data_IF_577312254322
#
_entry.id   IF_577312254322
#
_cell.length_a   1.000
_cell.length_b   1.000
_cell.length_c   1.000
_cell.angle_alpha   90.00
_cell.angle_beta   90.00
_cell.angle_gamma   90.00
#
_symmetry.space_group_name_H-M   'P 1'
#
loop_
_entity.id
_entity.type
_entity.pdbx_description
1 polymer ?
#
# COMPACT_ATOMS: atom_id res chain seq x y z
N UNK A 1 -10.51 -11.70 -1.18
CA UNK A 1 -10.82 -10.58 -0.25
C UNK A 1 -9.91 -9.79 -0.70
N UNK A 2 -10.08 -8.51 -0.56
CA UNK A 2 -8.93 -7.12 -0.95
C UNK A 2 -8.11 -6.60 0.29
N UNK A 3 -7.15 -6.25 0.17
CA UNK A 3 -6.07 -5.14 1.10
C UNK A 3 -6.09 -4.34 0.61
N UNK A 4 -6.76 -3.33 0.96
CA UNK A 4 -6.84 -1.91 0.19
C UNK A 4 -5.98 -0.63 1.24
N UNK A 5 -5.06 -0.17 0.86
CA UNK A 5 -4.04 0.75 1.66
C UNK A 5 -4.63 2.62 1.20
N UNK A 6 -4.10 2.94 2.42
CA UNK A 6 -4.43 4.50 2.35
C UNK A 6 -2.93 4.91 2.15
N UNK A 7 -2.08 5.61 1.29
CA UNK A 7 -1.27 6.36 1.63
C UNK A 7 -1.26 7.78 1.54
N UNK A 8 -0.69 8.56 2.83
CA UNK A 8 -0.55 9.71 3.08
C UNK A 8 -1.78 10.10 4.01
N UNK A 9 -2.19 9.44 4.80
CA UNK A 9 -3.33 9.89 5.32
C UNK A 9 -3.22 11.16 6.42
N UNK A 10 -2.04 10.95 6.65
CA UNK A 10 -1.91 12.28 8.10
C UNK A 10 -0.74 13.13 7.22
N UNK A 11 -1.06 14.74 8.16
CA UNK A 11 -0.02 15.67 7.35
C UNK A 11 1.46 15.33 7.99
N UNK A 12 1.50 14.77 9.20
CA UNK A 12 2.86 14.90 9.54
C UNK A 12 3.44 13.65 9.03
N UNK A 13 2.93 12.83 8.67
CA UNK A 13 3.57 11.31 7.95
C UNK A 13 3.78 11.89 6.29
N UNK A 14 2.86 12.59 5.83
CA UNK A 14 3.13 12.97 4.65
C UNK A 14 4.47 13.89 4.15
N UNK A 15 4.67 14.80 5.64
CA UNK A 15 5.97 15.54 5.30
C UNK A 15 7.05 14.64 5.43
N UNK A 16 6.96 13.59 6.17
CA UNK A 16 8.26 12.80 6.26
C UNK A 16 8.80 12.26 5.14
N UNK A 17 7.30 11.13 4.67
CA UNK A 17 7.81 10.66 3.28
C UNK A 17 8.23 11.46 2.09
N UNK A 18 8.19 13.30 1.98
CA UNK A 18 8.40 14.12 1.34
C UNK A 18 9.87 13.66 1.56
N UNK A 19 10.00 13.83 2.91
CA UNK A 19 12.01 14.10 3.11
C UNK A 19 12.42 12.95 2.77
N UNK A 20 11.65 11.15 3.05
CA UNK A 20 12.59 9.98 3.33
C UNK A 20 12.53 9.62 1.64
N UNK A 21 11.61 10.48 0.60
CA UNK A 21 11.62 10.03 -0.99
C UNK A 21 12.85 11.00 -1.75
N UNK A 22 12.38 12.30 -1.47
CA UNK A 22 13.62 12.92 -1.77
C UNK A 22 14.86 13.03 -1.26
N UNK A 23 15.15 12.81 -0.34
CA UNK A 23 16.40 12.37 0.53
C UNK A 23 16.76 11.56 0.41
N UNK A 24 18.12 11.52 -0.30
CA UNK A 24 19.23 10.33 -0.17
C UNK A 24 19.31 10.98 1.66
N UNK A 25 19.03 9.79 2.29
CA UNK A 25 19.03 9.99 4.02
C UNK A 25 20.90 9.18 4.12
N UNK A 26 22.20 10.28 4.75
CA UNK A 26 22.12 9.87 5.99
C UNK A 26 21.36 10.02 7.20
N UNK A 27 21.23 9.27 7.94
CA UNK A 27 20.90 8.69 8.96
C UNK A 27 22.10 8.83 9.93
N UNK A 28 21.61 9.88 10.94
CA UNK A 28 22.55 9.88 12.32
C UNK A 28 22.95 8.49 12.58
N UNK A 29 23.59 7.59 12.63
CA UNK A 29 24.37 6.56 12.83
C UNK A 29 25.06 7.23 14.18
N UNK A 30 24.85 6.41 15.26
CA UNK A 30 24.97 5.97 16.74
C UNK A 30 26.78 6.59 16.76
N UNK A 31 26.99 7.55 18.03
CA UNK A 31 27.73 8.14 18.50
C UNK A 31 27.60 6.58 19.95
N UNK A 32 27.99 5.44 19.50
CA UNK A 32 28.95 4.23 20.47
C UNK A 32 29.19 3.19 19.61
N UNK A 33 30.63 3.03 19.22
CA UNK A 33 31.59 1.95 19.56
C UNK A 33 32.94 2.46 19.05
N UNK A 34 33.43 2.57 19.78
CA UNK A 34 34.76 2.53 19.61
C UNK A 34 35.00 1.09 20.00
N UNK A 35 36.18 0.45 19.16
CA UNK A 35 36.64 -0.44 19.85
C UNK A 35 36.83 -1.89 18.66
N UNK A 36 37.91 -1.94 17.93
CA UNK A 36 38.03 -3.32 17.52
C UNK A 36 37.85 -4.36 16.42
N UNK A 37 38.83 -4.36 15.60
CA UNK A 37 38.84 -5.87 14.99
C UNK A 37 38.74 -6.16 13.58
N UNK A 38 39.89 -5.34 13.03
CA UNK A 38 39.96 -5.85 11.46
C UNK A 38 39.51 -7.58 10.52
N UNK A 39 38.72 -7.54 9.68
CA UNK A 39 38.75 -8.71 9.14
C UNK A 39 38.94 -8.64 7.53
N UNK A 40 39.86 -9.25 7.06
CA UNK A 40 39.94 -9.57 5.44
C UNK A 40 38.75 -9.81 4.48
N UNK A 41 38.41 -9.09 3.95
CA UNK A 41 37.86 -9.50 2.43
C UNK A 41 38.69 -10.50 1.74
N UNK A 42 38.53 -11.81 1.42
CA UNK A 42 39.12 -12.31 0.46
C UNK A 42 38.89 -11.76 -1.13
N UNK A 43 39.84 -11.42 -1.58
CA UNK A 43 39.90 -10.85 -3.08
C UNK A 43 39.31 -11.84 -4.01
N UNK A 44 39.31 -11.22 -5.21
CA UNK A 44 38.83 -11.89 -6.64
C UNK A 44 37.25 -10.93 -7.26
N UNK A 45 37.00 -10.21 -8.15
CA UNK A 45 36.93 -10.06 -9.18
C UNK A 45 36.56 -8.77 -10.48
N UNK A 46 37.50 -8.69 -10.81
CA UNK A 46 37.33 -6.92 -11.60
C UNK A 46 35.86 -6.55 -12.58
N UNK A 47 35.66 -5.37 -12.38
CA UNK A 47 34.69 -5.00 -13.61
C UNK A 47 34.91 -5.10 -14.78
N UNK A 48 33.87 -5.62 -15.56
CA UNK A 48 33.86 -5.71 -17.04
C UNK A 48 32.34 -4.75 -17.32
N UNK A 49 32.57 -3.99 -18.42
CA UNK A 49 31.43 -3.09 -18.91
C UNK A 49 30.52 -3.47 -19.16
N UNK A 50 29.49 -2.52 -19.91
CA UNK A 50 28.22 -2.65 -19.72
C UNK A 50 27.61 -3.28 -20.54
N UNK A 51 26.27 -4.01 -20.43
CA UNK A 51 25.43 -4.90 -21.40
C UNK A 51 26.00 -6.27 -21.19
N UNK A 52 24.64 -7.18 -20.59
CA UNK A 52 24.18 -8.35 -20.80
C UNK A 52 23.02 -8.74 -21.12
N UNK A 53 23.18 -9.00 -22.94
CA UNK A 53 21.83 -9.53 -22.65
C UNK A 53 21.58 -10.99 -22.52
N UNK A 54 20.08 -10.93 -22.21
CA UNK A 54 19.81 -12.79 -21.82
C UNK A 54 19.06 -13.46 -22.52
N UNK A 55 20.49 -14.58 -22.94
CA UNK A 55 20.64 -15.75 -23.25
C UNK A 55 19.24 -16.82 -23.31
N UNK A 56 18.41 -16.87 -23.41
CA UNK A 56 17.70 -17.93 -23.30
C UNK A 56 17.17 -18.52 -24.13
N UNK A 57 17.18 -19.61 -24.85
CA UNK A 57 16.86 -20.17 -26.08
C UNK A 57 15.47 -20.25 -26.11
N UNK A 58 14.66 -19.92 -27.36
CA UNK A 58 13.28 -20.13 -27.24
C UNK A 58 12.88 -21.38 -27.88
N UNK A 59 12.18 -21.90 -27.39
CA UNK A 59 11.54 -22.89 -27.79
C UNK A 59 11.40 -23.05 -29.58
N UNK A 60 11.52 -23.10 -30.82
CA UNK A 60 10.95 -23.21 -31.77
C UNK A 60 9.35 -23.64 -32.27
N UNK A 61 8.48 -22.94 -32.33
CA UNK A 61 7.19 -23.22 -32.76
C UNK A 61 7.02 -23.91 -34.65
N UNK A 62 6.68 -25.04 -34.43
CA UNK A 62 6.60 -25.60 -35.82
C UNK A 62 5.64 -25.62 -36.53
N UNK A 63 5.96 -24.47 -37.87
CA UNK A 63 4.92 -24.03 -38.60
C UNK A 63 5.06 -25.07 -39.27
N UNK A 64 3.73 -26.04 -39.37
CA UNK A 64 3.40 -26.64 -40.15
C UNK A 64 1.33 -27.85 -39.93
N UNK A 65 1.03 -26.95 -40.13
CA UNK A 65 -0.62 -27.68 -39.92
C UNK A 65 -1.35 -26.94 -41.32
N UNK A 66 -1.97 -27.39 -42.20
CA UNK A 66 -3.03 -26.99 -43.13
C UNK A 66 -3.91 -27.87 -42.74
N UNK A 67 -5.12 -27.56 -43.14
CA UNK A 67 -6.47 -27.71 -42.73
C UNK A 67 -7.29 -26.75 -42.75
N UNK A 68 -8.37 -26.13 -43.38
CA UNK A 68 -10.06 -26.02 -43.99
C UNK A 68 -10.57 -25.53 -42.83
N UNK A 69 -11.35 -23.90 -43.52
CA UNK A 69 -11.96 -24.27 -44.45
C UNK A 69 -13.20 -22.92 -43.78
N UNK A 70 -12.94 -21.79 -44.78
CA UNK A 70 -14.11 -20.90 -44.76
C UNK A 70 -15.26 -20.95 -44.45
N UNK A 71 -16.45 -20.99 -43.74
CA UNK A 71 -18.12 -20.64 -44.33
C UNK A 71 -18.72 -19.66 -43.60
N UNK A 72 -19.23 -18.49 -44.39
CA UNK A 72 -20.03 -17.77 -44.14
C UNK A 72 -21.35 -17.80 -43.90
N UNK A 73 -22.01 -17.04 -42.85
CA UNK A 73 -23.24 -16.47 -43.19
C UNK A 73 -24.26 -17.11 -41.79
N UNK A 74 -24.45 -15.75 -41.22
CA UNK A 74 -26.14 -15.98 -41.14
C UNK A 74 -26.10 -14.77 -40.23
N UNK A 75 -26.72 -13.93 -41.38
CA UNK A 75 -27.74 -12.20 -41.01
C UNK A 75 -28.91 -12.45 -40.19
N UNK A 76 -29.03 -11.26 -39.70
CA UNK A 76 -30.92 -11.30 -39.48
C UNK A 76 -31.00 -11.61 -37.77
N UNK A 77 -31.72 -10.71 -37.16
CA UNK A 77 -32.40 -9.74 -37.24
C UNK A 77 -32.70 -9.28 -35.36
N UNK A 78 -32.71 -7.57 -35.21
CA UNK A 78 -33.40 -7.17 -34.25
C UNK A 78 -33.09 -7.41 -32.84
N UNK A 79 -32.90 -5.68 -32.68
CA UNK A 79 -33.95 -5.01 -31.93
C UNK A 79 -33.30 -3.36 -31.49
N UNK A 80 -34.56 -3.14 -31.06
CA UNK A 80 -33.86 -1.07 -31.79
C UNK A 80 -33.85 -0.77 -30.51
N UNK A 81 -33.28 0.90 -30.92
CA UNK A 81 -33.65 1.93 -29.65
C UNK A 81 -32.51 2.72 -29.02
N UNK A 82 -31.68 3.53 -29.20
CA UNK A 82 -31.09 4.69 -28.71
C UNK A 82 -30.59 5.49 -29.90
N UNK A 83 -31.55 6.41 -29.81
CA UNK A 83 -31.27 7.77 -30.93
C UNK A 83 -30.25 8.88 -29.81
N UNK A 84 -29.15 8.52 -30.02
CA UNK A 84 -27.97 10.04 -29.97
C UNK A 84 -27.90 10.90 -30.92
N UNK A 85 -28.34 12.50 -30.65
CA UNK A 85 -28.69 13.31 -31.34
C UNK A 85 -26.68 13.61 -31.44
N UNK A 86 -26.16 14.03 -32.36
CA UNK A 86 -24.84 14.78 -32.18
C UNK A 86 -24.80 16.06 -31.74
N UNK A 87 -24.13 16.12 -31.25
CA UNK A 87 -24.03 18.10 -30.95
C UNK A 87 -22.33 18.28 -30.82
N UNK A 88 -22.32 18.27 -32.55
CA UNK A 88 -21.24 19.52 -32.60
C UNK A 88 -20.84 20.76 -31.64
N UNK A 89 -19.81 20.59 -31.17
CA UNK A 89 -18.91 21.29 -30.79
C UNK A 89 -17.07 20.95 -30.85
N UNK A 90 -16.48 20.83 -31.57
CA UNK A 90 -14.83 20.92 -32.08
C UNK A 90 -14.68 22.20 -31.37
N UNK A 91 -14.15 22.35 -30.46
CA UNK A 91 -13.38 23.95 -29.89
C UNK A 91 -11.91 23.34 -29.43
N UNK A 92 -11.05 23.88 -30.42
CA UNK A 92 -9.36 23.89 -29.95
C UNK A 92 -9.21 24.32 -28.83
N UNK A 93 -8.80 23.67 -27.86
CA UNK A 93 -8.33 23.50 -26.25
C UNK A 93 -7.22 22.73 -25.89
N UNK A 94 -5.70 22.51 -26.30
CA UNK A 94 -5.04 21.84 -25.42
C UNK A 94 -5.84 22.82 -23.91
N UNK A 95 -6.40 21.26 -22.92
CA UNK A 95 -6.53 21.47 -21.68
C UNK A 95 -4.63 20.99 -20.88
N UNK A 96 -4.19 22.04 -21.12
CA UNK A 96 -2.93 22.05 -20.47
C UNK A 96 -3.17 21.70 -18.76
N UNK A 97 -2.57 20.25 -19.13
CA UNK A 97 -2.97 19.33 -17.69
C UNK A 97 -2.57 20.46 -16.26
N UNK A 98 -3.72 20.56 -15.57
CA UNK A 98 -3.31 21.79 -14.19
C UNK A 98 -1.88 21.12 -13.65
N UNK A 99 -0.95 22.28 -12.94
CA UNK A 99 0.40 22.31 -12.69
C UNK A 99 0.25 21.34 -11.15
N UNK A 100 -0.67 20.48 -11.50
CA UNK A 100 -1.15 20.13 -9.60
C UNK A 100 -0.36 18.68 -9.01
N UNK A 101 0.42 17.86 -10.37
CA UNK A 101 1.24 16.67 -9.90
C UNK A 101 2.60 16.85 -10.21
N UNK A 102 3.14 17.77 -9.78
CA UNK A 102 4.73 17.78 -9.97
C UNK A 102 5.09 17.31 -8.73
N UNK A 103 6.15 16.50 -8.54
CA UNK A 103 6.78 16.08 -7.22
C UNK A 103 7.68 17.17 -6.65
N UNK A 104 6.77 17.80 -5.70
CA UNK A 104 7.31 19.27 -5.55
C UNK A 104 6.76 20.00 -4.58
N UNK A 105 5.20 20.03 -4.52
CA UNK A 105 4.32 21.23 -4.01
C UNK A 105 3.67 20.45 -3.24
N UNK A 106 3.76 20.97 -1.49
CA UNK A 106 2.43 20.62 -0.61
C UNK A 106 1.27 21.22 -0.78
N UNK A 107 0.29 20.68 -1.22
CA UNK A 107 -0.98 20.96 -0.91
C UNK A 107 -1.03 19.36 -1.11
N UNK A 108 -2.24 18.75 0.26
CA UNK A 108 -3.05 17.35 0.05
C UNK A 108 -3.78 17.47 -1.46
N UNK A 109 -3.87 16.14 -1.80
CA UNK A 109 -4.62 15.52 -2.80
C UNK A 109 -5.77 15.51 -2.55
N UNK A 110 -6.89 15.84 -3.17
CA UNK A 110 -8.01 16.44 -3.02
C UNK A 110 -8.87 14.76 -3.08
N UNK A 111 -8.23 13.71 -3.38
CA UNK A 111 -8.95 12.12 -2.97
C UNK A 111 -7.84 11.60 -2.12
N UNK A 112 -8.52 10.66 -2.02
CA UNK A 112 -6.94 9.59 -0.92
C UNK A 112 -6.43 8.66 -1.86
N UNK A 113 -5.02 8.74 -1.84
CA UNK A 113 -4.33 8.32 -2.69
C UNK A 113 -4.24 6.54 -2.06
N UNK A 114 -4.72 5.58 -2.85
CA UNK A 114 -4.92 4.25 -2.37
C UNK A 114 -3.81 3.11 -3.20
N UNK A 115 -3.11 1.84 -2.85
CA UNK A 115 -3.12 1.00 -3.82
C UNK A 115 -3.71 -0.68 -3.33
N UNK A 116 -3.20 -1.63 -3.34
CA UNK A 116 -3.62 -2.91 -3.15
C UNK A 116 -2.72 -3.57 -2.88
N UNK A 117 -2.58 -4.59 -1.62
CA UNK A 117 -2.20 -5.93 -1.70
C UNK A 117 -2.52 -7.11 -1.85
N UNK A 118 -2.16 -8.28 -2.37
CA UNK A 118 -2.80 -9.21 -1.93
C UNK A 118 -3.07 -9.66 -1.24
N UNK A 119 -3.74 -10.74 -1.23
CA UNK A 119 -3.74 -12.30 -0.16
C UNK A 119 -2.85 -12.50 0.37
N UNK A 120 -1.90 -12.76 -0.30
CA UNK A 120 -0.44 -13.25 0.16
C UNK A 120 0.36 -12.54 0.81
N UNK A 121 0.09 -11.14 0.76
CA UNK A 121 0.56 -9.89 1.79
C UNK A 121 0.19 -10.38 2.81
N UNK A 122 -1.39 -11.16 3.33
CA UNK A 122 -1.23 -11.29 5.44
C UNK A 122 0.24 -12.09 5.60
N UNK A 123 0.40 -11.45 6.64
CA UNK A 123 1.26 -11.80 8.17
C UNK A 123 -0.36 -12.16 9.27
N UNK A 124 -0.47 -13.30 9.80
CA UNK A 124 -1.44 -13.52 10.65
C UNK A 124 -1.11 -14.27 11.76
N UNK A 125 -1.80 -14.26 13.02
CA UNK A 125 -1.50 -14.74 14.24
C UNK A 125 -0.14 -14.39 15.17
N UNK A 126 0.30 -13.43 14.79
CA UNK A 126 1.68 -12.72 15.46
C UNK A 126 2.46 -13.88 14.71
N UNK A 127 2.33 -14.44 13.97
CA UNK A 127 3.97 -14.95 12.98
C UNK A 127 4.66 -14.00 12.81
N UNK A 128 5.90 -14.32 13.16
CA UNK A 128 6.95 -13.30 12.85
C UNK A 128 6.99 -13.07 11.48
N UNK A 129 7.53 -11.56 11.55
CA UNK A 129 7.99 -11.20 10.11
C UNK A 129 9.20 -11.44 9.54
N UNK A 130 9.47 -11.89 8.54
CA UNK A 130 10.71 -12.34 7.83
C UNK A 130 11.09 -11.38 6.97
N UNK A 131 11.93 -10.73 7.36
CA UNK A 131 12.70 -9.46 5.76
C UNK A 131 13.19 -10.17 4.47
N UNK A 132 12.40 -9.70 3.65
CA UNK A 132 13.05 -11.08 2.28
C UNK A 132 14.14 -10.17 2.07
N UNK A 133 14.86 -11.21 1.74
CA UNK A 133 15.88 -10.97 1.01
C UNK A 133 16.73 -10.12 -0.22
N UNK A 134 15.59 -9.84 -0.85
CA UNK A 134 15.42 -8.78 -1.73
C UNK A 134 15.52 -7.44 -1.75
N UNK A 135 15.15 -6.93 -0.32
CA UNK A 135 15.23 -6.07 0.28
C UNK A 135 16.39 -5.92 1.37
N UNK A 136 16.88 -4.58 1.45
CA UNK A 136 18.25 -3.82 2.28
C UNK A 136 17.18 -3.12 3.32
N UNK A 137 16.10 -2.42 3.01
CA UNK A 137 15.58 -1.32 3.92
C UNK A 137 13.72 -1.61 4.28
N UNK A 138 13.41 -2.21 5.20
CA UNK A 138 12.03 -2.19 5.52
C UNK A 138 11.60 -1.47 6.25
N UNK A 139 10.19 -0.84 6.28
CA UNK A 139 10.02 -0.14 7.16
C UNK A 139 8.54 -0.07 7.42
N UNK A 140 8.36 -0.14 8.84
CA UNK A 140 6.87 -0.35 9.99
C UNK A 140 5.78 0.48 9.27
N UNK A 141 4.70 0.83 9.59
CA UNK A 141 3.51 1.25 9.34
C UNK A 141 2.11 1.19 9.86
N UNK A 142 2.39 1.60 11.02
CA UNK A 142 0.90 1.01 11.73
C UNK A 142 -0.09 1.84 11.51
N UNK A 143 -0.93 1.22 11.35
CA UNK A 143 -2.48 1.90 10.37
C UNK A 143 -3.37 1.06 11.31
N UNK A 144 -4.72 1.98 11.56
CA UNK A 144 -6.00 1.00 12.05
C UNK A 144 -6.25 0.41 10.30
N UNK A 145 -7.12 -0.47 11.10
CA UNK A 145 -7.74 -1.31 10.11
C UNK A 145 -9.36 -1.52 10.07
N UNK A 146 -9.91 -1.16 9.15
CA UNK A 146 -11.00 -1.50 9.05
C UNK A 146 -11.83 -2.69 8.31
N UNK A 147 -12.51 -3.27 8.96
CA UNK A 147 -13.44 -4.79 8.02
C UNK A 147 -14.54 -4.76 7.59
N UNK A 148 -14.29 -5.01 6.11
CA UNK A 148 -15.99 -4.07 5.42
C UNK A 148 -16.77 -5.73 6.14
N UNK A 149 -18.09 -5.48 5.96
CA UNK A 149 -18.85 -5.88 6.76
C UNK A 149 -20.29 -6.50 5.71
N UNK A 150 -20.29 -5.53 4.91
CA UNK A 150 -21.54 -5.43 3.46
C UNK A 150 -20.57 -5.40 2.59
N UNK A 151 -21.30 -5.96 1.04
CA UNK A 151 -21.18 -5.81 0.17
C UNK A 151 -21.34 -4.18 -0.61
N UNK A 152 -21.05 -3.61 -1.27
CA UNK A 152 -21.47 -2.16 -1.59
C UNK A 152 -20.54 -1.86 -2.74
N UNK A 153 -20.78 -0.96 -3.89
CA UNK A 153 -20.06 -0.51 -4.83
C UNK A 153 -20.66 1.16 -4.81
N UNK A 154 -20.47 2.36 -5.17
CA UNK A 154 -20.58 3.67 -5.48
C UNK A 154 -21.68 4.01 -4.00
N UNK A 155 -20.58 3.66 -3.01
CA UNK A 155 -21.39 4.11 -1.78
C UNK A 155 -21.29 5.92 -1.53
N UNK A 156 -22.18 6.32 -0.85
CA UNK A 156 -22.30 7.37 -0.37
C UNK A 156 -21.26 7.64 0.67
N UNK A 157 -20.45 8.63 0.61
CA UNK A 157 -20.21 9.25 2.16
C UNK A 157 -20.88 8.83 3.07
N UNK A 158 -22.22 9.60 3.76
CA UNK A 158 -23.25 9.63 4.49
C UNK A 158 -23.88 8.32 5.11
N UNK A 159 -23.46 7.22 4.24
CA UNK A 159 -23.63 5.77 4.20
C UNK A 159 -22.58 4.65 4.44
N UNK A 160 -21.40 5.28 4.44
CA UNK A 160 -20.55 4.18 4.43
C UNK A 160 -20.17 3.69 5.92
N UNK A 161 -20.34 4.24 6.97
CA UNK A 161 -20.24 3.89 8.26
C UNK A 161 -21.60 2.40 8.50
N UNK A 162 -22.70 2.23 7.65
CA UNK A 162 -22.39 1.13 7.79
C UNK A 162 -21.95 0.11 7.12
N UNK A 163 -21.17 -0.54 6.41
CA UNK A 163 -20.30 -0.88 5.90
C UNK A 163 -19.07 -1.73 6.90
N UNK A 164 -18.83 -1.07 8.27
CA UNK A 164 -17.78 -1.66 8.98
C UNK A 164 -18.99 -1.56 10.23
N UNK A 165 -18.13 -2.50 11.16
CA UNK A 165 -18.49 -2.83 12.78
C UNK A 165 -17.15 -2.94 13.20
N UNK A 166 -15.63 -2.91 13.05
CA UNK A 166 -15.30 -3.80 13.85
C UNK A 166 -13.78 -3.07 12.95
N UNK A 167 -12.84 -2.88 13.78
CA UNK A 167 -11.66 -2.39 13.52
C UNK A 167 -9.97 -3.10 13.98
N UNK A 168 -9.43 -3.34 13.92
CA UNK A 168 -7.79 -4.16 13.91
C UNK A 168 -6.76 -3.12 14.23
N UNK A 169 -5.52 -3.70 14.19
CA UNK A 169 -4.71 -2.97 13.81
C UNK A 169 -3.41 -3.85 12.69
N UNK A 170 -2.85 -2.95 11.74
CA UNK A 170 -1.94 -3.64 11.27
C UNK A 170 -0.64 -3.05 10.86
N UNK A 171 0.19 -3.64 10.02
CA UNK A 171 1.26 -3.02 10.02
C UNK A 171 1.78 -3.09 7.93
N UNK A 172 1.64 -1.99 7.47
CA UNK A 172 1.71 -1.88 6.19
C UNK A 172 3.64 -1.92 5.96
N UNK A 173 3.83 -2.93 6.04
CA UNK A 173 5.27 -3.20 5.66
C UNK A 173 5.23 -2.76 3.91
N UNK A 174 6.99 -1.91 4.36
CA UNK A 174 6.80 -1.03 2.88
C UNK A 174 8.73 -1.44 2.72
N UNK A 175 8.98 -2.26 1.57
CA UNK A 175 10.92 -2.18 1.03
C UNK A 175 10.81 -0.65 0.59
N UNK A 176 11.36 0.21 1.49
CA UNK A 176 11.47 1.44 0.92
C UNK A 176 12.45 1.94 0.50
N UNK A 177 14.02 1.05 0.17
CA UNK A 177 14.55 1.02 -0.80
C UNK A 177 14.10 0.96 -2.36
N UNK A 178 13.35 -0.03 -2.49
CA UNK A 178 12.32 -0.10 -3.50
C UNK A 178 11.41 0.64 -3.84
N UNK A 179 10.73 1.36 -3.12
CA UNK A 179 9.85 2.71 -3.38
C UNK A 179 10.56 3.58 -3.66
N UNK A 180 11.29 4.03 -3.23
CA UNK A 180 12.40 4.89 -3.63
C UNK A 180 12.82 4.93 -5.36
N UNK A 181 13.65 3.56 -5.14
CA UNK A 181 13.38 3.44 -6.79
C UNK A 181 12.18 3.75 -8.04
N UNK A 182 11.24 2.85 -7.25
CA UNK A 182 10.29 3.27 -8.09
C UNK A 182 9.75 4.73 -8.19
N UNK A 183 9.81 5.31 -7.34
CA UNK A 183 9.52 6.77 -7.36
C UNK A 183 10.64 8.15 -7.92
N UNK A 184 11.91 7.24 -8.10
CA UNK A 184 12.88 8.37 -8.83
C UNK A 184 12.46 7.54 -10.47
N UNK A 185 12.38 6.24 -10.65
CA UNK A 185 12.16 5.29 -11.96
C UNK A 185 10.93 6.29 -12.13
N UNK A 186 9.70 7.03 -11.72
CA UNK A 186 8.06 7.14 -12.23
C UNK A 186 7.11 6.04 -12.43
N UNK A 187 7.37 4.72 -11.22
CA UNK A 187 6.80 3.43 -11.48
C UNK A 187 6.12 3.05 -10.41
N UNK A 188 4.79 2.24 -10.53
CA UNK A 188 4.14 1.74 -9.39
C UNK A 188 4.81 0.96 -8.19
N UNK A 189 4.19 1.18 -6.99
CA UNK A 189 4.29 1.22 -5.78
C UNK A 189 4.73 -0.81 -5.35
N UNK A 190 3.91 -1.05 -6.48
CA UNK A 190 3.22 -2.91 -5.93
C UNK A 190 4.30 -3.70 -5.72
N UNK A 191 5.78 -3.78 -6.29
CA UNK A 191 7.08 -4.28 -5.81
C UNK A 191 7.61 -3.71 -4.63
N UNK A 192 7.64 -2.78 -4.12
CA UNK A 192 7.70 -2.18 -2.87
C UNK A 192 6.87 -2.53 -1.37
N UNK A 193 4.98 -3.21 -2.28
CA UNK A 193 4.20 -2.24 -0.93
C UNK A 193 3.57 -4.64 -1.48
N UNK A 194 3.56 -4.89 -2.31
CA UNK A 194 2.37 -5.96 -2.26
C UNK A 194 3.00 -7.16 -2.38
N UNK A 195 4.42 -7.50 -1.82
CA UNK A 195 4.66 -8.31 -1.53
C UNK A 195 4.71 -9.76 -0.35
N UNK A 196 5.12 -11.04 -0.29
CA UNK A 196 4.74 -11.87 0.60
C UNK A 196 4.39 -11.53 1.94
N UNK A 197 3.58 -11.24 2.94
CA UNK A 197 3.56 -11.00 4.32
C UNK A 197 3.89 -9.31 4.96
N UNK A 198 3.78 -8.79 3.58
CA UNK A 198 4.10 -7.03 3.94
C UNK A 198 2.78 -6.68 4.50
N UNK A 199 1.39 -7.42 5.16
CA UNK A 199 0.70 -6.60 5.90
C UNK A 199 0.10 -7.57 6.88
N UNK A 200 0.85 -7.13 7.85
CA UNK A 200 0.55 -7.99 9.46
C UNK A 200 -1.05 -7.05 9.38
N UNK A 201 -1.59 -8.32 10.22
CA UNK A 201 -3.03 -7.82 10.91
C UNK A 201 -3.31 -8.47 12.34
N UNK A 202 -3.96 -7.82 12.87
CA UNK A 202 -4.21 -8.18 14.80
C UNK A 202 -5.18 -9.55 14.03
N UNK A 203 -4.77 -10.43 15.08
CA UNK A 203 -5.84 -11.80 15.23
C UNK A 203 -6.83 -11.66 15.43
N UNK A 204 -7.22 -10.70 16.17
CA UNK A 204 -8.75 -10.20 16.67
C UNK A 204 -8.99 -8.80 15.61
N UNK A 205 -10.21 -8.31 15.94
CA UNK A 205 -10.94 -7.32 15.30
C UNK A 205 -11.82 -6.62 16.45
N UNK A 206 -11.80 -5.55 17.15
CA UNK A 206 -12.74 -4.79 18.15
C UNK A 206 -13.75 -4.15 17.31
N UNK A 207 -15.06 -4.54 18.07
CA UNK A 207 -16.40 -3.52 17.75
C UNK A 207 -15.98 -2.57 18.25
N UNK A 208 -16.82 -1.49 17.52
CA UNK A 208 -16.44 -0.10 17.34
C UNK A 208 -17.28 -0.07 18.63
N UNK A 209 -18.62 -0.88 19.35
CA UNK A 209 -19.33 -0.57 20.04
C UNK A 209 -19.09 -0.82 21.28
N UNK A 210 -17.81 -1.17 21.17
CA UNK A 210 -16.82 -1.51 22.76
C UNK A 210 -16.17 -0.18 22.88
N UNK A 211 -15.60 0.60 21.81
CA UNK A 211 -14.88 1.61 21.53
C UNK A 211 -15.71 2.70 21.59
N UNK A 212 -16.78 3.24 22.47
CA UNK A 212 -17.96 3.99 21.69
C UNK A 212 -18.27 4.80 20.31
N UNK A 213 -18.14 3.72 20.08
CA UNK A 213 -19.10 3.53 18.67
C UNK A 213 -18.69 4.26 17.09
N UNK A 214 -17.42 5.72 17.99
CA UNK A 214 -17.08 6.61 16.80
C UNK A 214 -15.65 6.05 16.39
N UNK A 215 -15.79 5.59 15.00
CA UNK A 215 -13.89 5.17 14.45
C UNK A 215 -12.63 6.30 14.35
N UNK A 216 -13.55 7.46 14.21
CA UNK A 216 -12.70 8.51 14.47
C UNK A 216 -12.62 9.40 15.99
N UNK A 217 -12.33 8.83 16.57
CA UNK A 217 -11.94 9.24 18.05
C UNK A 217 -10.94 8.26 18.80
N UNK A 218 -10.46 7.45 17.72
CA UNK A 218 -9.41 6.06 18.52
C UNK A 218 -8.33 6.79 18.31
N UNK A 219 -7.43 6.14 19.09
CA UNK A 219 -6.19 6.38 19.84
C UNK A 219 -5.24 4.99 19.85
N UNK A 220 -3.98 4.95 18.83
CA UNK A 220 -3.37 3.63 18.85
C UNK A 220 -1.77 3.93 18.96
N UNK A 221 -0.79 3.16 19.40
CA UNK A 221 0.54 2.94 19.39
C UNK A 221 0.82 1.94 18.76
N UNK A 222 2.43 2.54 18.40
CA UNK A 222 3.16 1.06 18.42
C UNK A 222 4.81 1.47 18.82
N UNK A 223 5.15 0.08 19.53
CA UNK A 223 6.04 0.22 20.38
C UNK A 223 7.11 -0.75 19.30
N UNK A 224 8.62 -0.55 19.09
CA UNK A 224 9.46 -1.68 18.72
C UNK A 224 10.36 -1.42 19.96
N UNK A 225 10.51 -2.83 20.37
CA UNK A 225 11.45 -3.16 21.61
C UNK A 225 11.16 -2.32 22.47
N UNK A 226 9.46 -1.90 22.79
CA UNK A 226 9.30 -1.37 24.15
C UNK A 226 9.37 0.54 24.24
N UNK A 227 10.17 0.86 22.62
CA UNK A 227 10.09 2.09 22.78
C UNK A 227 8.82 2.58 21.58
N UNK A 228 8.25 3.38 22.08
CA UNK A 228 6.60 4.33 21.29
C UNK A 228 7.37 4.76 19.97
N UNK A 229 7.32 4.28 18.93
CA UNK A 229 7.85 4.49 17.03
C UNK A 229 6.51 5.33 16.91
N UNK A 230 5.34 4.95 17.16
CA UNK A 230 4.27 5.76 16.45
C UNK A 230 3.09 5.81 17.19
N UNK A 231 2.10 7.48 17.25
CA UNK A 231 1.13 7.56 17.78
C UNK A 231 -0.08 7.79 17.32
N UNK A 232 -0.95 7.02 16.98
CA UNK A 232 -1.85 7.56 16.13
C UNK A 232 -3.25 7.88 16.64
N UNK A 233 -3.74 9.36 15.90
CA UNK A 233 -5.18 9.82 16.43
C UNK A 233 -6.28 9.59 15.28
N UNK A 234 -7.06 9.10 15.19
CA UNK A 234 -7.77 9.08 14.38
C UNK A 234 -8.83 10.24 13.76
N UNK A 235 -8.82 10.98 14.44
CA UNK A 235 -9.06 12.52 14.33
C UNK A 235 -8.02 13.53 13.28
N UNK A 236 -7.01 12.96 13.44
CA UNK A 236 -5.96 13.71 11.90
C UNK A 236 -6.09 13.23 11.12
N UNK A 237 -6.43 12.46 10.81
CA UNK A 237 -6.59 11.33 9.19
C UNK A 237 -7.07 12.40 8.14
N UNK A 238 -6.05 12.94 7.39
CA UNK A 238 -7.05 13.70 6.31
C UNK A 238 -7.95 13.57 5.34
N UNK A 239 -8.47 11.82 5.68
CA UNK A 239 -9.33 11.32 4.93
C UNK A 239 -10.24 10.44 5.73
N UNK A 240 -11.17 10.62 6.15
CA UNK A 240 -11.67 9.78 7.29
C UNK A 240 -12.39 8.48 6.55
N UNK A 241 -12.84 7.77 7.45
CA UNK A 241 -12.78 6.20 7.03
C UNK A 241 -14.08 5.80 6.10
N UNK A 242 -14.75 6.18 6.45
CA UNK A 242 -16.00 7.02 5.87
C UNK A 242 -16.01 7.52 4.29
N UNK A 243 -15.35 8.95 3.93
CA UNK A 243 -14.55 9.01 2.95
C UNK A 243 -14.04 7.82 2.04
N UNK A 244 -12.88 7.52 2.97
CA UNK A 244 -12.01 5.96 1.83
C UNK A 244 -13.28 5.12 1.44
N UNK A 245 -13.61 5.16 2.05
CA UNK A 245 -14.73 3.89 1.75
C UNK A 245 -15.93 4.09 0.80
N UNK A 246 -16.31 5.58 0.57
CA UNK A 246 -17.21 6.55 -0.47
C UNK A 246 -16.04 6.89 -1.79
N UNK A 247 -14.81 6.83 -1.34
CA UNK A 247 -13.82 7.15 -2.64
C UNK A 247 -13.74 6.10 -3.34
N UNK A 248 -12.99 5.08 -2.64
CA UNK A 248 -12.79 3.28 -3.05
C UNK A 248 -13.93 3.02 -3.71
N UNK A 249 -14.79 2.67 -3.10
CA UNK A 249 -16.04 2.27 -3.81
C UNK A 249 -16.42 2.88 -5.36
N UNK A 250 -16.42 3.99 -5.20
CA UNK A 250 -16.75 4.31 -6.69
C UNK A 250 -15.60 3.49 -7.86
N UNK A 251 -14.73 3.09 -8.03
CA UNK A 251 -13.90 2.56 -8.55
C UNK A 251 -13.79 0.41 -8.58
N UNK A 252 -14.51 0.11 -7.43
CA UNK A 252 -14.18 -1.33 -7.11
C UNK A 252 -15.42 -1.74 -6.26
N UNK A 253 -15.85 -2.61 -6.39
CA UNK A 253 -16.80 -2.98 -5.25
C UNK A 253 -16.03 -3.94 -4.18
N UNK A 254 -16.43 -3.07 -3.15
CA UNK A 254 -16.03 -3.49 -1.62
C UNK A 254 -17.35 -5.10 -0.95
N UNK A 255 -16.38 -6.11 -0.60
CA UNK A 255 -17.17 -7.49 -0.43
C UNK A 255 -16.60 -7.04 0.82
N UNK A 256 -17.51 -8.50 1.79
CA UNK A 256 -17.73 -8.88 3.28
C UNK A 256 -15.87 -9.27 3.50
N UNK A 257 -15.24 -8.93 4.22
CA UNK A 257 -13.87 -9.58 4.46
C UNK A 257 -12.91 -8.68 3.90
N UNK A 258 -13.37 -8.22 3.15
CA UNK A 258 -11.96 -6.72 2.59
C UNK A 258 -11.73 -6.12 3.87
N UNK A 259 -10.69 -5.81 3.79
CA UNK A 259 -9.51 -4.69 4.72
C UNK A 259 -9.01 -3.53 4.06
N UNK A 260 -9.35 -2.50 4.92
CA UNK A 260 -8.87 -1.58 4.42
C UNK A 260 -8.11 -0.61 5.18
N UNK A 261 -6.61 -0.66 5.48
CA UNK A 261 -5.42 -0.07 5.84
C UNK A 261 -5.67 1.61 5.58
N UNK A 262 -6.22 2.58 6.75
CA UNK A 262 -6.27 3.64 6.46
C UNK A 262 -5.58 4.45 6.87
N UNK A 263 -3.77 4.50 6.21
CA UNK A 263 -2.69 5.13 6.34
C UNK A 263 -2.25 5.24 8.07
N UNK A 264 -0.43 5.36 7.68
CA UNK A 264 -0.10 5.46 9.52
C UNK A 264 0.20 7.19 9.48
N UNK A 265 -0.02 7.11 10.98
CA UNK A 265 0.92 8.39 11.91
C UNK A 265 2.76 8.83 11.55
N UNK A 266 2.76 9.92 11.72
CA UNK A 266 4.60 10.02 12.04
C UNK A 266 5.22 8.98 12.44
N UNK A 267 6.73 8.98 12.58
CA UNK A 267 7.71 8.28 13.25
C UNK A 267 7.24 6.75 12.37
N UNK A 268 7.35 6.64 10.80
CA UNK A 268 7.92 5.21 9.78
C UNK A 268 9.16 5.56 10.65
N UNK A 269 9.44 4.14 10.74
CA UNK A 269 10.91 3.71 10.54
C UNK A 269 11.39 2.11 10.38
N UNK A 270 12.84 1.92 10.02
CA UNK A 270 13.17 0.66 10.04
C UNK A 270 12.95 -0.27 10.77
N UNK A 271 12.69 -1.89 10.34
CA UNK A 271 12.56 -3.00 11.23
C UNK A 271 14.33 -3.71 10.86
N UNK A 272 15.03 -4.42 12.43
CA UNK A 272 15.93 -5.45 12.02
C UNK A 272 15.64 -6.50 12.42
N UNK A 273 16.31 -7.25 12.02
CA UNK A 273 16.40 -8.91 12.70
C UNK A 273 16.28 -9.10 14.37
N UNK A 274 14.98 -9.51 14.87
CA UNK A 274 15.62 -9.30 16.40
C UNK A 274 14.17 -8.35 17.08
N UNK A 275 13.97 -7.49 16.59
CA UNK A 275 12.90 -6.57 17.27
C UNK A 275 11.54 -7.21 17.42
N UNK A 276 11.08 -6.51 18.53
CA UNK A 276 9.94 -6.72 18.17
C UNK A 276 8.93 -5.68 17.82
N UNK A 277 7.77 -5.88 17.43
CA UNK A 277 6.24 -4.96 17.48
C UNK A 277 5.09 -5.32 17.58
N UNK A 278 4.92 -4.18 19.23
CA UNK A 278 3.82 -4.50 19.51
C UNK A 278 2.80 -3.19 19.88
N UNK A 279 1.70 -3.38 18.68
CA UNK A 279 0.40 -2.46 18.96
C UNK A 279 -0.30 -2.36 19.74
N UNK A 280 -1.07 -1.41 20.36
CA UNK A 280 -1.99 -1.28 20.84
C UNK A 280 -3.13 -0.64 20.37
N UNK A 281 -4.29 -0.54 20.55
CA UNK A 281 -5.75 0.32 20.51
C UNK A 281 -6.22 0.30 21.53
N UNK A 282 -6.79 1.67 22.02
CA UNK A 282 -7.45 2.20 23.53
C UNK A 282 -7.00 0.95 24.56
N UNK A 283 -5.74 0.59 24.96
CA UNK A 283 -5.02 -0.12 25.82
C UNK A 283 -4.92 -1.08 25.63
N UNK A 284 -5.45 -1.74 24.61
CA UNK A 284 -5.90 -3.16 23.78
C UNK A 284 -5.05 -3.78 23.30
N UNK A 285 -3.79 -4.60 23.40
CA UNK A 285 -2.69 -5.21 22.52
C UNK A 285 -3.56 -5.86 21.72
N UNK A 286 -2.82 -5.96 20.24
CA UNK A 286 -3.57 -6.45 19.80
C UNK A 286 -2.66 -6.98 18.17
N UNK A 287 -1.47 -6.09 18.38
CA UNK A 287 -0.57 -7.16 17.66
C UNK A 287 0.78 -6.92 18.33
N UNK A 288 1.81 -8.32 18.70
CA UNK A 288 3.06 -8.36 18.83
C UNK A 288 3.65 -9.98 18.72
N UNK A 289 4.55 -9.12 17.81
CA UNK A 289 5.23 -10.35 17.02
C UNK A 289 6.97 -9.84 16.53
N UNK A 290 7.85 -10.87 16.42
CA UNK A 290 8.80 -10.49 16.40
C UNK A 290 9.50 -10.62 14.69
N UNK A 291 10.51 -9.38 14.46
CA UNK A 291 11.09 -9.48 13.26
C UNK A 291 12.45 -10.60 12.74
N UNK A 292 12.35 -11.45 11.92
CA UNK A 292 12.83 -12.19 11.63
C UNK A 292 14.15 -11.95 10.25
#
# INVERSE_FOLDING_TARGET
>A
MKIICIGRNYAAHAEELNHLIRGGAEYPAEQSRQAGGGAEYPSGLRQIGSATECTAELPQLNRNATGCTAEQSWLDEGNTGCTAEPSSQAGDGAETLPERNRPGCGECSPEPIWFLKPDTALLRNNDPFYIPAFSQEVHYECELVVRIDRVGKSIAERFAHRYYKEVGLGIDFTARDLQRQAAAEGLPWERSKAFDRSAAISPEFVSLQELDGDVQKLHFTLEVNGQTRQTGDTRQMLFTVDRIIAAVSRYMTLRMGDLIYTGTPAGVGPVSPGDNLRAVLEGRELLNFDIR
#
